data_IF_770696775296
#
_entry.id   IF_770696775296
#
_cell.length_a   1.000
_cell.length_b   1.000
_cell.length_c   1.000
_cell.angle_alpha   90.00
_cell.angle_beta   90.00
_cell.angle_gamma   90.00
#
_symmetry.space_group_name_H-M   'P 1'
#
loop_
_entity.id
_entity.type
_entity.pdbx_description
1 polymer ?
#
# COMPACT_ATOMS: atom_id res chain seq x y z
N UNK A 1 -3.74 2.43 -8.10
CA UNK A 1 -3.04 2.44 -7.31
C UNK A 1 -4.01 2.75 -6.00
N UNK A 2 -4.54 4.02 -5.63
CA UNK A 2 -5.01 4.43 -4.99
C UNK A 2 -6.40 3.61 -4.45
N UNK A 3 -7.36 2.98 -4.73
CA UNK A 3 -7.92 2.02 -4.53
C UNK A 3 -7.51 1.09 -3.93
N UNK A 4 -6.34 0.11 -4.42
CA UNK A 4 -5.63 -1.19 -3.58
C UNK A 4 -5.11 -0.69 -2.41
N UNK A 5 -4.42 0.81 -2.17
CA UNK A 5 -3.74 1.38 -1.41
C UNK A 5 -4.59 1.40 0.07
N UNK A 6 -5.85 1.99 -0.34
CA UNK A 6 -7.42 2.13 0.38
C UNK A 6 -7.78 1.01 1.01
N UNK A 7 -7.70 0.46 0.11
CA UNK A 7 -8.46 -1.19 0.43
C UNK A 7 -7.81 -2.02 1.67
N UNK A 8 -6.15 -2.04 1.23
CA UNK A 8 -5.87 -2.59 1.95
C UNK A 8 -4.95 -1.79 3.51
N UNK A 9 -5.16 -0.66 3.89
CA UNK A 9 -4.86 -0.22 4.91
C UNK A 9 -6.22 -0.05 5.52
N UNK A 10 -7.38 -0.13 5.20
CA UNK A 10 -8.98 -0.26 5.46
C UNK A 10 -8.82 -2.09 6.18
N UNK A 11 -8.64 -2.60 5.41
CA UNK A 11 -9.03 -4.45 5.59
C UNK A 11 -7.83 -4.99 6.44
N UNK A 12 -6.32 -4.51 6.25
CA UNK A 12 -5.33 -5.01 7.44
C UNK A 12 -4.77 -4.56 8.20
N UNK A 13 -4.68 -2.94 7.54
CA UNK A 13 -4.04 -2.20 8.83
C UNK A 13 -5.37 -1.24 9.96
N UNK A 14 -6.49 -1.27 9.50
CA UNK A 14 -7.71 -0.85 10.41
C UNK A 14 -7.98 0.49 10.04
N UNK A 15 -7.50 1.26 9.34
CA UNK A 15 -7.03 2.16 8.78
C UNK A 15 -8.15 2.91 8.50
N UNK A 16 -9.18 4.11 8.82
CA UNK A 16 -10.26 4.62 8.50
C UNK A 16 -9.90 5.60 7.02
N UNK A 17 -10.98 5.50 6.06
CA UNK A 17 -10.13 6.05 4.91
C UNK A 17 -11.25 7.30 5.30
N UNK A 18 -11.01 8.39 5.24
CA UNK A 18 -12.24 9.72 5.83
C UNK A 18 -12.23 10.28 4.55
N UNK A 19 -11.36 10.51 3.42
CA UNK A 19 -11.45 11.22 2.33
C UNK A 19 -11.29 10.50 0.86
N UNK A 20 -11.74 10.33 -0.21
CA UNK A 20 -11.65 10.02 -1.34
C UNK A 20 -11.37 10.91 -2.42
N UNK A 21 -10.54 11.15 -3.32
CA UNK A 21 -10.48 12.27 -4.29
C UNK A 21 -10.55 11.53 -5.79
N UNK A 22 -10.98 11.76 -6.73
CA UNK A 22 -11.11 11.19 -7.85
C UNK A 22 -11.37 12.28 -9.00
N UNK A 23 -11.24 12.12 -10.32
CA UNK A 23 -11.51 13.33 -10.83
C UNK A 23 -12.91 13.77 -11.47
N UNK A 24 -13.79 13.36 -10.94
CA UNK A 24 -15.17 14.22 -10.74
C UNK A 24 -15.18 15.03 -9.34
N UNK A 25 -14.59 14.90 -8.57
CA UNK A 25 -14.61 15.49 -7.42
C UNK A 25 -13.80 14.38 -6.50
N UNK A 26 -14.23 15.05 -4.82
CA UNK A 26 -14.13 13.89 -4.02
C UNK A 26 -15.66 13.91 -2.99
N UNK A 27 -15.18 13.22 -2.09
CA UNK A 27 -16.07 12.59 -1.07
C UNK A 27 -15.48 12.68 0.63
N UNK A 28 -16.13 12.99 1.32
CA UNK A 28 -15.51 13.30 2.69
C UNK A 28 -16.17 12.46 3.78
N UNK A 29 -15.86 11.63 4.67
CA UNK A 29 -16.77 11.58 6.15
C UNK A 29 -15.91 11.12 6.96
N UNK A 30 -16.04 11.71 7.86
CA UNK A 30 -15.85 11.90 9.11
C UNK A 30 -15.90 10.28 10.20
N UNK A 31 -16.96 9.47 9.55
CA UNK A 31 -17.13 8.40 10.00
C UNK A 31 -16.03 7.23 9.58
N UNK A 32 -15.79 7.75 8.58
CA UNK A 32 -14.90 6.70 7.38
C UNK A 32 -16.07 6.06 6.49
N UNK A 33 -14.93 5.93 5.25
CA UNK A 33 -15.80 5.49 4.09
C UNK A 33 -15.27 4.08 3.73
N UNK A 34 -16.22 3.37 3.18
CA UNK A 34 -16.03 1.87 2.76
C UNK A 34 -15.42 1.58 1.78
N UNK A 35 -14.02 1.38 1.85
CA UNK A 35 -13.77 1.69 0.25
C UNK A 35 -14.21 0.60 -1.28
N UNK A 36 -14.43 -0.67 -0.45
CA UNK A 36 -15.17 -1.27 -1.96
C UNK A 36 -16.26 -0.75 -2.14
N UNK A 37 -17.30 -0.55 -1.13
CA UNK A 37 -19.15 0.22 -1.46
C UNK A 37 -18.78 1.35 -2.52
N UNK A 38 -17.87 2.44 -2.11
CA UNK A 38 -16.88 3.24 -2.67
C UNK A 38 -16.48 2.77 -4.08
N UNK A 39 -16.21 2.27 -4.25
CA UNK A 39 -15.33 1.34 -5.64
C UNK A 39 -16.68 0.69 -6.37
N UNK A 40 -17.65 0.26 -5.77
CA UNK A 40 -18.42 -0.44 -6.61
C UNK A 40 -19.76 0.06 -7.16
N UNK A 41 -20.37 1.82 -6.06
CA UNK A 41 -20.88 2.58 -6.24
C UNK A 41 -19.99 3.10 -7.49
N UNK A 42 -19.16 3.86 -7.20
CA UNK A 42 -18.47 4.10 -8.42
C UNK A 42 -18.39 3.35 -9.79
N UNK A 43 -18.36 2.29 -9.96
CA UNK A 43 -18.47 1.43 -11.02
C UNK A 43 -20.29 1.18 -12.00
N UNK A 44 -20.84 1.47 -10.85
CA UNK A 44 -22.48 1.64 -11.29
C UNK A 44 -22.50 2.74 -11.91
N UNK A 45 -22.20 3.82 -11.00
CA UNK A 45 -22.94 5.14 -11.45
C UNK A 45 -21.74 6.29 -12.46
N UNK A 46 -20.73 5.42 -12.50
CA UNK A 46 -19.94 5.90 -13.67
C UNK A 46 -18.75 7.43 -12.36
N UNK A 47 -19.24 7.75 -11.12
CA UNK A 47 -19.11 9.21 -10.53
C UNK A 47 -18.95 8.35 -8.80
N UNK A 48 -18.43 9.39 -8.24
CA UNK A 48 -18.09 9.17 -6.32
C UNK A 48 -19.48 10.10 -6.25
N UNK A 49 -19.61 10.87 -6.90
CA UNK A 49 -20.74 11.96 -6.44
C UNK A 49 -22.35 11.37 -5.99
N UNK A 50 -22.83 11.51 -4.84
CA UNK A 50 -24.00 11.22 -4.19
C UNK A 50 -23.78 9.77 -3.77
N UNK A 51 -22.35 9.49 -3.40
CA UNK A 51 -22.41 8.18 -2.35
C UNK A 51 -22.75 8.74 -1.31
N UNK A 52 -23.61 7.45 -0.24
CA UNK A 52 -24.33 7.49 0.73
C UNK A 52 -23.21 8.11 1.84
N UNK A 53 -23.96 9.02 2.90
CA UNK A 53 -23.08 9.00 4.14
C UNK A 53 -21.78 10.20 3.88
N UNK A 54 -21.80 10.48 2.86
CA UNK A 54 -20.63 11.12 2.85
C UNK A 54 -20.74 12.92 1.91
N UNK A 55 -19.97 13.59 2.22
CA UNK A 55 -20.11 15.01 1.88
C UNK A 55 -19.48 15.01 0.33
N UNK A 56 -19.93 15.58 -0.78
CA UNK A 56 -19.55 15.69 -2.08
C UNK A 56 -18.43 16.93 -2.72
N UNK A 57 -17.84 17.00 -2.78
CA UNK A 57 -16.81 18.09 -3.06
C UNK A 57 -16.38 18.36 -5.06
N UNK A 58 -17.26 19.04 -4.76
CA UNK A 58 -16.86 19.34 -7.04
C UNK A 58 -15.26 19.63 -6.93
N UNK A 59 -14.72 20.62 -6.24
CA UNK A 59 -13.57 20.79 -6.30
C UNK A 59 -12.64 19.96 -5.27
N UNK A 60 -12.23 18.66 -5.82
CA UNK A 60 -11.74 17.82 -5.29
C UNK A 60 -10.15 17.97 -3.97
N UNK A 61 -9.46 18.58 -4.96
CA UNK A 61 -8.22 19.61 -4.43
C UNK A 61 -8.55 19.84 -3.28
N UNK A 62 -9.64 20.70 -2.89
CA UNK A 62 -9.63 21.43 -1.32
C UNK A 62 -9.36 19.93 -0.43
N UNK A 63 -10.15 19.13 -0.95
CA UNK A 63 -10.06 18.38 0.55
C UNK A 63 -8.95 17.55 0.99
N UNK A 64 -7.68 18.04 -0.41
CA UNK A 64 -6.17 17.61 0.16
C UNK A 64 -5.66 18.38 1.65
N UNK A 65 -6.47 19.66 1.83
CA UNK A 65 -6.45 20.42 3.23
C UNK A 65 -6.87 20.02 4.17
N UNK A 66 -7.78 18.88 4.07
CA UNK A 66 -8.61 18.06 5.05
C UNK A 66 -8.02 17.86 6.29
N UNK A 67 -7.97 17.79 7.61
CA UNK A 67 -7.19 17.52 8.81
C UNK A 67 -7.35 15.53 8.09
N UNK A 68 -5.98 14.96 8.63
CA UNK A 68 -5.79 13.50 8.65
C UNK A 68 -4.45 13.23 8.91
N UNK A 69 -4.31 12.18 9.37
CA UNK A 69 -2.98 11.51 10.00
C UNK A 69 -1.84 11.11 8.62
N UNK A 70 -2.55 10.89 7.21
CA UNK A 70 -1.64 10.25 6.48
C UNK A 70 -2.45 11.43 5.14
N UNK A 71 -1.77 11.51 4.39
CA UNK A 71 -2.53 11.71 3.14
C UNK A 71 -1.61 10.86 1.88
N UNK A 72 -2.05 10.61 0.79
CA UNK A 72 -1.61 9.32 -0.10
C UNK A 72 -2.19 10.00 -1.37
N UNK A 73 -0.92 10.96 -2.11
CA UNK A 73 -1.08 11.34 -3.45
C UNK A 73 -0.62 9.59 -4.27
N UNK A 74 -1.71 9.73 -5.00
CA UNK A 74 -1.69 8.62 -5.56
C UNK A 74 -2.33 8.27 -7.22
N UNK A 75 -2.51 9.26 -7.90
CA UNK A 75 -3.19 9.75 -9.14
C UNK A 75 -1.93 10.42 -9.76
N UNK A 76 -1.89 11.98 -9.51
CA UNK A 76 -1.50 12.38 -10.53
C UNK A 76 0.12 13.51 -9.87
N UNK A 77 1.13 13.72 -10.71
CA UNK A 77 1.83 14.70 -10.20
C UNK A 77 1.54 16.22 -10.00
N UNK A 78 2.32 16.60 -9.06
CA UNK A 78 2.27 18.08 -8.73
C UNK A 78 1.23 18.59 -8.12
N UNK A 79 0.39 17.83 -7.35
CA UNK A 79 -0.81 17.59 -6.54
C UNK A 79 -0.86 18.38 -5.74
N UNK A 80 0.88 18.55 -4.53
CA UNK A 80 1.19 19.16 -3.78
C UNK A 80 2.05 20.25 -4.10
N UNK A 81 1.70 21.44 -3.68
CA UNK A 81 2.69 22.76 -4.31
C UNK A 81 2.78 23.93 -2.98
N UNK A 82 3.72 24.48 -3.22
CA UNK A 82 4.06 25.49 -2.54
C UNK A 82 2.12 26.36 -2.03
N UNK A 83 1.49 26.44 -3.10
CA UNK A 83 0.39 27.16 -2.67
C UNK A 83 -0.39 26.48 -1.67
N UNK A 84 -0.36 25.02 -2.03
CA UNK A 84 -1.46 23.91 -0.76
C UNK A 84 -0.56 23.85 0.44
N UNK A 85 0.44 23.70 0.00
CA UNK A 85 1.49 23.04 1.31
C UNK A 85 1.45 23.41 2.51
N UNK A 86 1.25 25.04 2.65
CA UNK A 86 1.15 25.45 3.72
C UNK A 86 0.37 25.46 5.07
N UNK A 87 -1.27 24.98 3.97
CA UNK A 87 -2.75 24.70 4.76
C UNK A 87 -2.79 23.32 4.47
N UNK A 88 -1.79 22.22 4.50
CA UNK A 88 -2.01 20.99 4.52
C UNK A 88 -2.01 20.06 5.99
N UNK A 89 -2.82 19.79 6.49
CA UNK A 89 -3.00 19.23 8.37
C UNK A 89 -3.21 17.76 8.34
N UNK A 90 -1.67 17.01 7.75
CA UNK A 90 -1.33 15.84 8.00
C UNK A 90 -0.26 15.83 9.39
N UNK A 91 0.34 14.34 9.35
CA UNK A 91 1.56 13.84 10.02
C UNK A 91 2.62 13.62 8.60
N UNK A 92 1.87 12.43 8.27
CA UNK A 92 3.11 11.89 7.09
C UNK A 92 2.34 11.88 5.41
N UNK A 93 2.84 12.60 4.60
CA UNK A 93 2.53 12.30 2.87
C UNK A 93 3.18 10.77 2.49
N UNK A 94 2.44 10.58 2.08
CA UNK A 94 2.92 8.83 1.37
C UNK A 94 2.76 9.23 -0.03
N UNK A 95 3.86 9.05 -0.92
CA UNK A 95 3.87 9.61 -2.73
C UNK A 95 3.87 8.18 -3.25
N UNK A 96 3.06 7.69 -3.50
CA UNK A 96 1.88 6.47 -4.12
C UNK A 96 1.90 6.93 -5.69
N UNK A 97 2.09 8.41 -6.02
CA UNK A 97 2.23 8.91 -7.41
C UNK A 97 3.93 9.09 -7.63
N UNK A 98 3.92 9.65 -9.16
CA UNK A 98 5.30 10.01 -9.60
C UNK A 98 5.26 11.52 -8.83
N UNK A 99 6.08 11.76 -8.50
CA UNK A 99 6.30 13.46 -8.06
C UNK A 99 5.14 14.32 -7.87
N UNK A 100 4.53 14.09 -6.70
CA UNK A 100 3.24 14.43 -6.53
C UNK A 100 3.02 15.72 -5.52
N UNK A 101 4.30 15.98 -4.93
CA UNK A 101 4.89 16.53 -4.47
C UNK A 101 6.35 17.77 -4.76
N UNK A 102 5.62 19.27 -5.39
CA UNK A 102 6.67 20.11 -5.88
C UNK A 102 8.28 19.96 -4.89
N UNK A 103 9.14 20.18 -5.49
CA UNK A 103 10.33 21.05 -4.68
C UNK A 103 9.85 21.98 -3.60
N UNK A 104 9.61 22.91 -4.38
CA UNK A 104 9.07 23.70 -3.18
C UNK A 104 8.26 23.81 -2.18
N UNK A 105 7.43 23.14 -2.47
CA UNK A 105 6.02 22.02 -1.37
C UNK A 105 7.28 21.04 -0.50
N UNK A 106 7.76 20.45 -1.00
CA UNK A 106 8.70 19.11 -0.19
C UNK A 106 9.72 19.98 0.81
N UNK A 107 10.06 21.50 0.61
CA UNK A 107 10.60 21.97 1.64
C UNK A 107 9.80 22.50 2.44
N UNK A 108 8.58 23.67 2.18
CA UNK A 108 7.77 24.09 3.53
C UNK A 108 7.43 22.83 3.99
N UNK A 109 7.09 21.88 3.46
CA UNK A 109 6.30 20.60 4.60
C UNK A 109 7.49 20.05 5.17
N UNK A 110 8.76 20.14 5.04
CA UNK A 110 9.71 19.28 6.08
C UNK A 110 9.90 20.65 7.09
N UNK A 111 10.09 22.34 6.97
CA UNK A 111 9.85 22.96 7.55
C UNK A 111 8.54 23.05 8.76
N UNK A 112 7.68 21.97 8.10
CA UNK A 112 6.51 21.96 9.19
C UNK A 112 6.36 20.59 9.88
N UNK A 113 7.14 20.33 9.64
CA UNK A 113 7.50 18.73 10.44
C UNK A 113 6.31 17.53 9.83
N UNK A 114 6.31 17.72 8.33
CA UNK A 114 5.47 17.06 8.26
C UNK A 114 5.93 16.07 7.12
N UNK A 115 5.93 14.57 7.66
CA UNK A 115 7.00 13.25 7.47
C UNK A 115 7.20 13.10 6.16
N UNK A 116 7.51 12.88 4.73
CA UNK A 116 7.42 12.42 3.53
C UNK A 116 8.14 11.23 3.59
N UNK A 117 7.35 10.36 2.90
CA UNK A 117 7.63 9.42 2.20
C UNK A 117 7.69 9.13 0.69
N UNK A 118 8.79 9.34 0.21
CA UNK A 118 9.39 10.05 -1.16
C UNK A 118 8.94 8.73 -2.05
N UNK A 119 8.39 8.95 -3.20
CA UNK A 119 7.91 8.19 -4.57
C UNK A 119 8.86 7.19 -4.73
N UNK A 120 10.36 7.77 -5.05
CA UNK A 120 11.61 7.12 -5.22
C UNK A 120 11.42 5.74 -4.27
N UNK A 121 11.01 5.83 -3.37
CA UNK A 121 10.75 4.37 -2.32
C UNK A 121 9.36 3.77 -2.61
N UNK A 122 8.32 4.55 -2.53
CA UNK A 122 6.57 4.02 -2.04
C UNK A 122 6.42 3.55 -2.98
N UNK A 123 6.61 3.72 -4.17
CA UNK A 123 5.72 3.51 -5.95
C UNK A 123 6.51 2.04 -6.21
N UNK A 124 8.32 2.31 -5.56
CA UNK A 124 8.82 0.79 -6.48
C UNK A 124 8.23 -0.27 -6.42
N UNK A 125 7.39 -0.69 -5.25
CA UNK A 125 6.88 -1.56 -4.91
C UNK A 125 6.51 -2.32 -6.68
N UNK A 126 5.83 -1.67 -7.17
CA UNK A 126 4.71 -2.22 -8.79
C UNK A 126 6.38 -2.03 -9.69
N UNK A 127 7.51 -1.45 -9.48
CA UNK A 127 8.62 -2.62 -10.22
C UNK A 127 9.58 -3.16 -9.83
N UNK A 128 9.12 -3.25 -8.80
CA UNK A 128 9.94 -4.85 -8.00
C UNK A 128 9.17 -6.00 -7.70
N UNK A 129 7.47 -5.92 -8.12
CA UNK A 129 6.90 -7.03 -8.72
C UNK A 129 6.84 -7.35 -10.07
N UNK A 130 7.02 -6.16 -11.24
CA UNK A 130 7.50 -6.34 -12.36
C UNK A 130 8.96 -7.05 -12.62
N UNK A 131 9.63 -6.86 -11.97
CA UNK A 131 11.26 -7.53 -11.83
C UNK A 131 10.70 -9.13 -11.50
N UNK A 132 10.51 -9.00 -10.56
CA UNK A 132 9.67 -10.89 -10.19
C UNK A 132 9.34 -11.07 -11.17
N UNK A 133 8.09 -10.41 -11.91
CA UNK A 133 7.60 -11.00 -13.23
C UNK A 133 8.41 -11.39 -13.93
N UNK A 134 9.64 -10.63 -14.52
CA UNK A 134 10.62 -11.07 -15.57
C UNK A 134 11.33 -12.07 -15.28
N UNK A 135 12.17 -12.27 -14.25
CA UNK A 135 12.51 -13.13 -13.37
C UNK A 135 12.32 -14.97 -13.78
N UNK A 136 10.48 -14.94 -13.49
CA UNK A 136 10.14 -15.79 -13.83
C UNK A 136 9.95 -16.13 -14.94
N UNK A 137 9.68 -15.34 -15.76
CA UNK A 137 9.10 -15.12 -17.58
C UNK A 137 10.85 -15.82 -17.96
N UNK A 138 11.97 -15.29 -17.21
CA UNK A 138 13.35 -15.40 -17.95
C UNK A 138 13.75 -17.37 -17.50
N UNK A 139 13.55 -17.67 -16.51
CA UNK A 139 13.64 -19.05 -15.73
C UNK A 139 12.81 -20.12 -16.21
N UNK A 140 11.87 -19.48 -17.24
CA UNK A 140 11.25 -20.69 -17.52
C UNK A 140 10.47 -21.94 -16.71
N UNK A 141 10.55 -21.34 -15.29
CA UNK A 141 10.39 -22.03 -14.10
C UNK A 141 9.00 -21.21 -13.36
N UNK A 142 7.93 -21.92 -13.11
CA UNK A 142 7.23 -21.58 -12.32
C UNK A 142 7.41 -21.96 -10.99
N UNK A 143 7.33 -19.96 -10.30
CA UNK A 143 7.68 -19.92 -8.96
C UNK A 143 7.47 -20.89 -7.81
N UNK A 144 7.36 -21.37 -7.01
CA UNK A 144 7.08 -22.42 -6.12
C UNK A 144 6.46 -23.68 -6.69
N UNK A 145 6.40 -24.27 -7.54
CA UNK A 145 6.05 -25.26 -7.68
C UNK A 145 6.60 -26.60 -7.00
N UNK A 146 8.22 -26.50 -6.76
CA UNK A 146 9.07 -27.76 -6.31
C UNK A 146 8.69 -27.32 -4.87
N UNK A 147 8.72 -25.84 -4.18
CA UNK A 147 8.39 -25.96 -2.65
C UNK A 147 7.08 -25.92 -2.10
N UNK A 148 5.87 -25.62 -3.24
CA UNK A 148 4.74 -25.98 -3.10
C UNK A 148 4.30 -27.67 -2.99
N UNK A 149 5.22 -28.27 -3.92
CA UNK A 149 4.93 -30.20 -3.96
C UNK A 149 5.80 -30.31 -2.30
N UNK A 150 6.90 -29.60 -2.24
CA UNK A 150 7.57 -30.29 -0.69
C UNK A 150 6.75 -29.61 0.30
N UNK A 151 6.29 -28.25 0.63
CA UNK A 151 5.24 -27.90 1.51
C UNK A 151 3.57 -29.05 1.76
N UNK A 152 3.02 -29.54 0.66
CA UNK A 152 2.24 -29.99 0.29
C UNK A 152 2.76 -31.18 1.36
N UNK A 153 3.78 -32.14 1.34
CA UNK A 153 3.99 -33.33 1.37
C UNK A 153 4.71 -33.32 3.15
N UNK A 154 5.32 -31.82 3.36
CA UNK A 154 5.67 -31.94 4.94
C UNK A 154 3.90 -31.76 6.27
N UNK A 155 3.10 -31.07 4.96
CA UNK A 155 1.71 -31.09 5.64
C UNK A 155 1.08 -32.01 5.70
N UNK A 156 1.20 -33.03 4.31
CA UNK A 156 0.54 -34.45 4.80
C UNK A 156 0.81 -34.99 5.40
N UNK A 157 2.10 -34.78 5.90
CA UNK A 157 2.88 -35.84 7.51
C UNK A 157 2.18 -34.98 8.48
N UNK A 158 1.87 -33.81 8.53
CA UNK A 158 1.41 -33.32 9.71
C UNK A 158 0.32 -33.61 10.26
N UNK A 159 -0.68 -33.24 9.45
CA UNK A 159 -1.63 -33.82 9.10
C UNK A 159 -1.65 -35.56 9.67
N UNK A 160 -1.53 -36.31 8.78
CA UNK A 160 -1.36 -37.86 9.25
C UNK A 160 -0.80 -37.71 11.09
N UNK A 161 0.06 -37.43 11.89
CA UNK A 161 0.59 -36.91 13.12
C UNK A 161 -0.36 -36.58 13.89
N UNK A 162 -1.35 -35.39 13.22
CA UNK A 162 -2.57 -34.84 14.18
C UNK A 162 -3.39 -36.02 14.27
N UNK A 163 -3.75 -36.24 13.14
CA UNK A 163 -5.04 -37.16 13.15
C UNK A 163 -4.92 -38.69 13.89
N UNK A 164 -2.98 -38.91 13.79
CA UNK A 164 -3.11 -40.10 14.58
C UNK A 164 -3.21 -39.58 16.26
N UNK A 165 -2.64 -38.24 16.59
CA UNK A 165 -2.73 -38.12 17.91
C UNK A 165 -4.06 -38.31 18.38
N UNK A 166 -5.15 -37.48 17.90
CA UNK A 166 -6.59 -37.05 18.26
C UNK A 166 -7.52 -38.20 18.51
N UNK A 167 -6.61 -39.06 17.63
CA UNK A 167 -7.94 -40.92 16.98
C UNK A 167 -8.93 -40.22 16.64
N UNK A 168 -8.64 -39.22 15.79
CA UNK A 168 -9.79 -39.02 14.61
C UNK A 168 -9.27 -37.98 13.13
N UNK A 169 -10.17 -38.36 12.13
CA UNK A 169 -10.13 -38.23 10.76
C UNK A 169 -10.43 -36.56 10.97
N UNK A 170 -9.17 -35.70 10.52
CA UNK A 170 -9.88 -34.02 10.39
C UNK A 170 -11.07 -33.79 9.01
N UNK A 171 -11.88 -33.16 9.04
CA UNK A 171 -12.73 -32.22 8.14
C UNK A 171 -11.95 -32.32 7.03
N UNK A 172 -12.73 -32.30 5.29
CA UNK A 172 -11.73 -32.59 4.33
C UNK A 172 -11.49 -30.62 4.33
N UNK A 173 -12.25 -29.67 4.85
CA UNK A 173 -12.16 -28.14 4.80
C UNK A 173 -10.87 -27.88 5.68
N UNK A 174 -11.00 -28.62 6.72
CA UNK A 174 -9.66 -28.19 7.06
C UNK A 174 -8.51 -28.77 6.93
N UNK A 175 -8.47 -29.92 6.22
CA UNK A 175 -7.03 -30.58 5.55
C UNK A 175 -6.93 -30.02 4.29
N UNK A 176 -7.97 -29.23 3.61
CA UNK A 176 -7.59 -28.44 2.75
C UNK A 176 -6.51 -27.02 2.59
N UNK A 177 -7.20 -26.73 3.80
CA UNK A 177 -6.70 -25.46 4.54
C UNK A 177 -5.11 -25.74 5.16
N UNK A 178 -5.07 -26.58 5.47
CA UNK A 178 -3.62 -27.56 5.96
C UNK A 178 -2.55 -27.72 4.74
N UNK A 179 -3.09 -28.32 3.29
CA UNK A 179 -2.39 -28.71 2.22
C UNK A 179 -2.60 -27.50 1.25
N UNK A 180 -2.89 -26.24 1.71
CA UNK A 180 -2.73 -25.21 1.10
C UNK A 180 -1.21 -24.14 1.32
N UNK A 181 -0.31 -24.95 0.14
CA UNK A 181 0.75 -24.52 0.44
C UNK A 181 1.07 -23.08 -0.01
N UNK A 182 2.37 -22.73 0.14
CA UNK A 182 2.42 -20.86 -0.57
C UNK A 182 2.03 -21.06 -2.42
N UNK A 183 1.00 -20.09 -2.16
CA UNK A 183 0.66 -19.69 -3.86
C UNK A 183 1.53 -18.83 -4.31
N UNK A 184 1.38 -18.36 -5.64
CA UNK A 184 2.72 -17.58 -6.33
C UNK A 184 2.25 -16.22 -5.97
N UNK A 185 1.02 -15.90 -5.54
CA UNK A 185 0.39 -14.12 -4.76
C UNK A 185 1.68 -14.46 -3.38
N UNK A 186 1.12 -15.50 -2.69
CA UNK A 186 1.95 -15.42 -1.38
C UNK A 186 3.14 -15.20 -1.27
N UNK A 187 4.17 -15.72 -2.34
CA UNK A 187 5.36 -15.35 -2.75
C UNK A 187 5.63 -14.17 -2.74
N UNK A 188 5.15 -13.80 -3.85
CA UNK A 188 5.11 -12.19 -4.70
C UNK A 188 4.96 -11.25 -3.41
N UNK A 189 3.90 -11.25 -2.31
CA UNK A 189 3.85 -10.53 -1.51
C UNK A 189 4.99 -10.81 -0.13
N UNK A 190 5.19 -11.70 -0.17
CA UNK A 190 6.46 -11.67 0.54
C UNK A 190 7.57 -11.32 0.34
N UNK A 191 8.19 -11.59 -0.95
CA UNK A 191 9.02 -11.05 -1.31
C UNK A 191 8.93 -9.30 -1.70
N UNK A 192 8.10 -9.22 -2.30
CA UNK A 192 7.60 -7.35 -1.87
C UNK A 192 7.89 -6.89 -0.37
N UNK A 193 7.04 -7.72 0.40
CA UNK A 193 7.48 -7.05 1.76
C UNK A 193 8.48 -6.88 2.60
N UNK A 194 9.44 -8.10 1.70
CA UNK A 194 11.10 -8.23 2.76
C UNK A 194 11.94 -6.74 1.55
N UNK A 195 11.59 -6.70 0.64
CA UNK A 195 12.26 -5.93 -0.46
C UNK A 195 12.24 -4.35 0.17
N UNK A 196 10.81 -3.96 0.02
CA UNK A 196 10.12 -2.90 1.25
C UNK A 196 10.34 -2.62 2.35
N UNK A 197 10.60 -3.50 2.91
CA UNK A 197 10.69 -3.43 4.74
C UNK A 197 12.74 -3.13 4.82
N UNK A 198 13.06 -3.46 3.86
CA UNK A 198 14.67 -3.48 4.08
C UNK A 198 14.96 -2.22 3.44
N UNK A 199 14.75 -1.66 1.82
CA UNK A 199 14.68 -0.67 1.95
C UNK A 199 14.33 0.55 2.38
N UNK A 200 13.01 0.42 3.10
CA UNK A 200 12.94 1.51 3.84
C UNK A 200 14.01 1.78 5.20
N UNK A 201 14.68 0.65 5.93
CA UNK A 201 15.36 0.84 6.60
C UNK A 201 16.42 0.88 6.20
N UNK A 202 16.89 1.06 4.92
CA UNK A 202 18.28 1.32 4.59
C UNK A 202 18.42 3.05 4.33
N UNK A 203 16.93 2.95 3.65
CA UNK A 203 16.28 4.68 4.00
C UNK A 203 16.76 5.60 4.92
N UNK A 204 15.98 5.07 6.28
CA UNK A 204 16.50 5.38 7.69
C UNK A 204 17.29 5.31 7.94
N UNK A 205 18.06 4.66 8.22
CA UNK A 205 19.73 4.32 8.74
C UNK A 205 20.82 5.48 7.66
N UNK A 206 20.25 5.72 5.85
CA UNK A 206 21.01 7.07 5.76
C UNK A 206 20.73 8.19 6.09
N UNK A 207 19.53 8.79 6.38
CA UNK A 207 19.22 9.59 7.64
C UNK A 207 19.77 9.74 9.02
N UNK A 208 19.70 8.60 9.32
CA UNK A 208 20.40 9.11 10.94
C UNK A 208 22.03 9.06 11.05
N UNK A 209 22.52 8.28 9.81
CA UNK A 209 24.18 8.27 9.95
C UNK A 209 24.51 9.11 9.35
N UNK A 210 24.10 10.10 8.16
CA UNK A 210 24.61 11.29 7.95
C UNK A 210 23.84 12.22 7.81
N UNK A 211 24.34 13.02 8.54
CA UNK A 211 24.41 14.27 9.45
C UNK A 211 23.68 15.71 8.25
N UNK A 212 24.27 15.51 7.13
CA UNK A 212 24.11 16.06 6.07
C UNK A 212 22.76 15.71 4.78
N UNK A 213 22.41 14.91 5.49
CA UNK A 213 21.01 14.29 4.82
C UNK A 213 20.06 14.32 6.52
N UNK A 214 19.14 15.39 5.78
CA UNK A 214 18.01 15.91 6.66
C UNK A 214 16.74 15.49 6.43
N UNK A 215 16.59 14.80 5.38
CA UNK A 215 15.00 14.33 5.01
C UNK A 215 15.18 12.65 4.60
N UNK A 216 13.92 12.26 4.21
CA UNK A 216 14.10 10.89 3.81
C UNK A 216 13.94 11.09 2.13
N UNK A 217 13.62 11.60 1.61
CA UNK A 217 13.50 12.16 -0.12
C UNK A 217 14.99 12.01 -0.08
N UNK A 218 16.12 12.85 -0.09
CA UNK A 218 17.34 13.14 0.32
C UNK A 218 18.30 11.81 0.37
N UNK A 219 17.81 10.91 1.41
CA UNK A 219 18.24 9.68 1.78
C UNK A 219 18.05 8.81 0.92
N UNK A 220 16.70 8.48 0.29
CA UNK A 220 16.27 7.48 -0.41
C UNK A 220 17.31 7.60 -2.28
N UNK A 221 17.49 9.22 -2.53
CA UNK A 221 18.57 9.42 -3.63
C UNK A 221 19.93 9.23 -3.12
N UNK A 222 20.07 9.39 -1.95
CA UNK A 222 21.48 8.95 -1.89
C UNK A 222 22.08 7.65 -1.66
N UNK A 223 21.04 6.36 -1.75
CA UNK A 223 20.91 4.63 -1.72
C UNK A 223 21.76 4.61 -3.41
#
# INVERSE_FOLDING_TARGET
VGYHAAKFLEEEDGARIIGIIERDGAILSESGLRVEEVFQYKKEHGKVEGFPESTFFKEGAKILEHPCDILIPAAMEGVVTHENAPRLQCKVIAEAANGPVTYEADQILNEMGILIIPDAYLNAGGVTVSYFEWLKNLSHVRFGRMDRRFAEAQNERVIELIESALGKTLDIQAKEKLLEGPNELNLVRSGLEDTMRQSYNEVKQQEHENEKITDRRTAAYAL
#
